data_IF_633180794194
#
_entry.id   IF_633180794194
#
_cell.length_a   1.000
_cell.length_b   1.000
_cell.length_c   1.000
_cell.angle_alpha   90.00
_cell.angle_beta   90.00
_cell.angle_gamma   90.00
#
_symmetry.space_group_name_H-M   'P 1'
#
loop_
_entity.id
_entity.type
_entity.pdbx_description
1 polymer ?
#
# COMPACT_ATOMS: atom_id res chain seq x y z
N UNK A 1 -1.49 14.68 -11.98
CA UNK A 1 -0.80 13.55 -12.06
C UNK A 1 -0.03 13.11 -13.01
N UNK A 2 1.13 12.89 -13.18
CA UNK A 2 2.34 12.43 -14.17
C UNK A 2 1.54 10.80 -14.93
N UNK A 3 1.49 10.59 -15.99
CA UNK A 3 1.18 9.44 -16.39
C UNK A 3 1.64 7.81 -15.91
N UNK A 4 3.07 8.09 -15.57
CA UNK A 4 3.94 7.16 -14.59
C UNK A 4 3.50 6.50 -13.36
N UNK A 5 2.88 7.87 -12.31
CA UNK A 5 1.94 8.04 -11.36
C UNK A 5 0.98 6.88 -11.30
N UNK A 6 0.06 7.34 -11.99
CA UNK A 6 -1.21 6.44 -12.42
C UNK A 6 -0.58 5.09 -12.61
N UNK A 7 0.27 4.62 -13.20
CA UNK A 7 0.26 3.57 -13.76
C UNK A 7 0.93 2.50 -11.91
N UNK A 8 1.82 3.64 -11.75
CA UNK A 8 2.27 2.75 -10.60
C UNK A 8 1.29 2.45 -9.46
N UNK A 9 0.49 3.60 -9.19
CA UNK A 9 -0.46 3.49 -8.55
C UNK A 9 -1.40 2.12 -8.94
N UNK A 10 -1.89 1.33 -10.26
CA UNK A 10 -2.60 0.73 -10.56
C UNK A 10 -2.03 -0.53 -10.18
N UNK A 11 -0.24 -0.42 -10.94
CA UNK A 11 0.20 -1.80 -10.00
C UNK A 11 0.48 -2.37 -8.76
N UNK A 12 -0.17 -0.99 -8.07
CA UNK A 12 0.06 -1.69 -6.42
C UNK A 12 -1.17 -1.80 -5.93
N UNK A 13 -2.63 -0.81 -6.62
CA UNK A 13 -3.77 -1.62 -6.40
C UNK A 13 -4.02 -2.99 -6.67
N UNK A 14 -3.28 -3.85 -7.87
CA UNK A 14 -3.83 -4.85 -8.60
C UNK A 14 -3.19 -5.92 -8.15
N UNK A 15 -1.53 -5.25 -7.27
CA UNK A 15 -1.24 -6.46 -6.19
C UNK A 15 -1.43 -6.26 -4.63
N UNK A 16 -2.52 -5.41 -4.33
CA UNK A 16 -2.93 -5.58 -2.80
C UNK A 16 -4.68 -6.47 -3.10
N UNK A 17 -5.27 -5.79 -4.20
CA UNK A 17 -6.43 -6.46 -4.65
C UNK A 17 -6.33 -7.93 -4.88
N UNK A 18 -4.92 -8.57 -5.72
CA UNK A 18 -4.82 -9.87 -6.07
C UNK A 18 -3.31 -10.14 -5.40
N UNK A 19 -3.33 -10.06 -4.27
CA UNK A 19 -1.64 -10.73 -3.55
C UNK A 19 -1.61 -11.77 -3.96
N UNK A 20 -0.45 -12.23 -3.52
CA UNK A 20 0.46 -13.68 -4.29
C UNK A 20 -0.15 -14.34 -2.61
N UNK A 21 -0.43 -13.80 -1.35
CA UNK A 21 -0.23 -14.30 -0.55
C UNK A 21 -2.00 -13.73 0.15
N UNK A 22 -2.60 -14.19 0.52
CA UNK A 22 -3.84 -13.44 1.40
C UNK A 22 -3.43 -13.20 2.99
N UNK A 23 -4.22 -11.77 3.07
CA UNK A 23 -3.83 -11.11 4.44
C UNK A 23 -4.29 -12.17 5.68
N UNK A 24 -3.61 -12.43 6.40
CA UNK A 24 -3.97 -13.47 7.29
C UNK A 24 -3.74 -12.89 8.99
N UNK A 25 -4.03 -11.89 9.50
CA UNK A 25 -3.89 -10.61 10.46
C UNK A 25 -3.47 -11.79 11.97
N UNK A 26 -3.48 -13.27 11.72
CA UNK A 26 -3.26 -13.78 13.20
C UNK A 26 -1.80 -14.37 12.69
N UNK A 27 -1.30 -14.29 11.59
CA UNK A 27 0.59 -14.47 11.00
C UNK A 27 1.13 -13.42 11.32
N UNK A 28 0.56 -12.42 10.62
CA UNK A 28 1.38 -11.17 9.92
C UNK A 28 0.60 -9.50 10.21
N UNK A 29 1.58 -8.61 10.74
CA UNK A 29 0.65 -6.81 10.64
C UNK A 29 0.17 -6.71 9.10
N UNK A 30 -0.59 -6.11 8.93
CA UNK A 30 -1.06 -5.68 7.91
C UNK A 30 0.06 -5.12 7.13
N UNK A 31 0.93 -4.33 7.92
CA UNK A 31 2.23 -3.15 7.37
C UNK A 31 2.95 -4.72 6.63
N UNK A 32 3.39 -5.28 7.50
CA UNK A 32 4.53 -6.67 6.87
C UNK A 32 4.03 -7.33 6.04
N UNK A 33 2.69 -7.59 5.49
CA UNK A 33 2.03 -8.38 4.58
C UNK A 33 1.84 -7.24 3.17
N UNK A 34 1.39 -5.77 3.62
CA UNK A 34 1.70 -5.22 2.75
C UNK A 34 3.16 -4.44 1.80
N UNK A 35 3.82 -4.30 2.65
CA UNK A 35 5.40 -4.92 2.46
C UNK A 35 6.61 -5.76 1.92
N UNK A 36 5.14 -7.24 2.17
CA UNK A 36 5.97 -8.00 1.21
C UNK A 36 5.57 -8.04 -0.01
N UNK A 37 3.66 -7.69 -0.34
CA UNK A 37 3.58 -8.02 -1.61
C UNK A 37 3.68 -7.03 -2.04
N UNK A 38 4.15 -5.63 -2.27
CA UNK A 38 5.04 -4.82 -2.75
C UNK A 38 6.30 -4.92 -3.05
N UNK A 39 7.33 -5.73 -2.51
CA UNK A 39 8.72 -6.33 -2.46
C UNK A 39 8.83 -7.47 -3.53
N UNK A 40 7.83 -8.42 -3.42
CA UNK A 40 7.36 -9.72 -4.46
C UNK A 40 7.34 -9.25 -5.76
N UNK A 41 6.55 -7.83 -5.57
CA UNK A 41 6.31 -7.26 -7.43
C UNK A 41 7.40 -6.54 -7.76
N UNK A 42 8.05 -6.20 -7.26
CA UNK A 42 9.64 -6.06 -7.31
C UNK A 42 9.45 -4.69 -7.00
N UNK A 43 9.33 -4.10 -5.78
CA UNK A 43 9.10 -2.63 -5.47
C UNK A 43 9.92 -2.46 -4.49
N UNK A 44 11.33 -1.43 -4.09
CA UNK A 44 12.16 -1.14 -2.91
C UNK A 44 11.11 -0.36 -2.31
N UNK A 45 10.84 -1.53 -1.11
CA UNK A 45 10.41 -0.71 0.58
C UNK A 45 11.08 -0.50 0.85
N UNK A 46 11.12 0.88 1.74
CA UNK A 46 11.80 1.40 2.78
C UNK A 46 11.06 1.78 4.03
N UNK A 47 11.47 1.91 5.23
CA UNK A 47 11.07 2.52 5.93
C UNK A 47 10.56 3.37 6.21
N UNK A 48 10.14 4.54 6.58
CA UNK A 48 9.83 5.86 7.14
C UNK A 48 9.37 6.79 8.56
N UNK A 49 9.69 7.43 8.74
CA UNK A 49 9.42 7.99 10.16
C UNK A 49 7.57 8.72 9.96
N UNK A 50 7.34 9.20 9.18
CA UNK A 50 6.07 10.01 8.73
C UNK A 50 5.08 8.91 8.67
N UNK A 51 5.46 7.76 8.35
CA UNK A 51 4.24 6.97 7.45
C UNK A 51 4.74 5.14 7.96
N UNK A 52 3.98 4.53 7.58
CA UNK A 52 4.34 2.93 7.75
C UNK A 52 5.31 2.16 7.30
N UNK A 53 5.40 2.86 6.20
CA UNK A 53 6.39 2.87 4.89
C UNK A 53 6.55 3.67 3.85
N UNK A 54 7.93 3.40 3.09
CA UNK A 54 7.64 4.30 1.73
C UNK A 54 8.32 3.16 0.32
N UNK A 55 7.73 3.48 -0.48
CA UNK A 55 8.20 3.16 -1.78
C UNK A 55 9.79 4.21 -2.53
N UNK A 56 10.44 3.47 -2.47
CA UNK A 56 11.52 4.14 -3.65
C UNK A 56 11.40 3.79 -4.94
N UNK A 57 10.62 4.44 -6.15
CA UNK A 57 10.46 4.51 -7.46
C UNK A 57 12.02 5.01 -8.55
N UNK A 58 12.54 4.05 -9.17
CA UNK A 58 13.26 4.56 -9.99
C UNK A 58 13.74 5.79 -10.48
N UNK A 59 14.12 7.40 -9.67
CA UNK A 59 14.78 8.43 -10.31
C UNK A 59 13.40 9.11 -9.88
N UNK A 60 12.33 8.94 -8.73
CA UNK A 60 11.41 9.81 -8.71
C UNK A 60 11.30 9.71 -7.16
N UNK A 61 10.40 10.91 -6.48
CA UNK A 61 10.07 10.65 -5.34
C UNK A 61 9.02 9.83 -4.20
N UNK A 62 9.48 9.69 -3.25
CA UNK A 62 9.51 8.31 -2.60
C UNK A 62 7.64 8.27 -1.94
N UNK A 63 7.00 7.16 -2.54
CA UNK A 63 5.76 7.45 -2.21
C UNK A 63 5.17 6.78 -1.09
N UNK A 64 4.52 7.27 -0.06
CA UNK A 64 4.39 7.53 1.28
C UNK A 64 3.20 6.70 1.30
N UNK A 65 3.48 5.58 2.59
CA UNK A 65 2.01 4.99 2.78
C UNK A 65 1.69 4.52 3.78
N UNK A 66 0.35 4.08 4.48
CA UNK A 66 0.24 3.98 5.70
C UNK A 66 -0.96 2.62 5.75
N UNK A 67 -0.89 2.33 6.81
CA UNK A 67 -2.19 1.00 6.82
C UNK A 67 -2.81 1.00 7.75
N UNK A 68 -4.30 0.68 7.86
CA UNK A 68 -5.46 0.85 8.27
C UNK A 68 -6.55 -0.35 8.62
N UNK A 69 -6.97 -0.33 9.95
CA UNK A 69 -8.25 -2.02 10.06
C UNK A 69 -9.39 -1.17 9.36
N UNK A 70 -9.99 -0.11 9.43
CA UNK A 70 -10.82 0.92 8.96
C UNK A 70 -10.18 1.90 7.88
N UNK A 71 -11.37 2.12 7.10
CA UNK A 71 -11.76 2.61 6.06
C UNK A 71 -12.32 4.43 6.60
N UNK A 72 -12.50 4.93 8.06
CA UNK A 72 -12.77 5.83 9.00
C UNK A 72 -11.54 6.73 8.99
N UNK A 73 -12.01 8.08 8.25
CA UNK A 73 -11.51 9.05 9.23
C UNK A 73 -9.72 9.08 7.98
N UNK A 74 -9.62 8.28 6.74
CA UNK A 74 -7.93 8.23 6.25
C UNK A 74 -7.60 9.85 5.90
N UNK A 75 -6.58 10.13 6.25
CA UNK A 75 -5.98 10.91 5.21
C UNK A 75 -6.00 11.36 3.96
N UNK A 76 -6.46 11.82 3.35
CA UNK A 76 -6.05 12.35 1.69
C UNK A 76 -4.85 12.54 1.32
N UNK A 77 -4.17 13.02 1.68
CA UNK A 77 -2.47 13.51 1.97
C UNK A 77 -1.45 12.65 1.59
N UNK A 78 -2.03 11.14 1.70
CA UNK A 78 -1.10 9.78 1.95
C UNK A 78 -1.84 8.75 0.87
N UNK A 79 -1.19 7.82 0.62
CA UNK A 79 -1.46 6.72 -0.07
C UNK A 79 -2.02 5.57 1.52
N UNK A 80 -3.04 5.04 1.52
CA UNK A 80 -3.76 3.61 2.45
C UNK A 80 -3.76 2.67 2.04
N UNK A 81 -3.62 1.40 2.68
CA UNK A 81 -3.95 0.14 2.30
C UNK A 81 -4.77 -0.30 3.55
N UNK A 82 -6.02 -0.35 3.37
CA UNK A 82 -7.28 -0.86 4.13
C UNK A 82 -7.11 -2.36 3.80
N UNK A 83 -7.79 -2.86 5.17
CA UNK A 83 -7.78 -4.35 5.42
C UNK A 83 -9.41 -4.42 6.50
N UNK A 84 -10.09 -4.67 5.20
CA UNK A 84 -11.40 -4.62 5.74
C UNK A 84 -11.43 -6.17 6.55
N UNK A 85 -11.68 -6.74 7.28
CA UNK A 85 -12.00 -7.77 8.37
C UNK A 85 -13.16 -8.47 8.22
N UNK A 86 -13.86 -7.59 7.48
CA UNK A 86 -15.30 -8.44 7.42
C UNK A 86 -15.48 -9.14 5.86
N UNK A 87 -15.10 -8.06 5.04
CA UNK A 87 -15.02 -8.94 3.50
C UNK A 87 -13.71 -9.67 3.48
N UNK A 88 -12.64 -9.42 4.29
CA UNK A 88 -11.63 -10.22 4.11
C UNK A 88 -10.78 -9.90 3.07
N UNK A 89 -10.84 -8.68 2.64
CA UNK A 89 -10.25 -7.98 1.45
C UNK A 89 -9.55 -6.56 1.68
N UNK A 90 -8.28 -6.61 0.81
CA UNK A 90 -7.74 -5.06 1.32
C UNK A 90 -7.82 -4.37 0.44
N UNK A 91 -8.30 -3.34 0.28
CA UNK A 91 -8.45 -2.09 -0.60
C UNK A 91 -6.70 -1.70 -0.47
N UNK A 92 -6.85 -0.61 -1.70
CA UNK A 92 -5.74 0.48 -1.74
C UNK A 92 -6.94 1.75 -2.18
N UNK A 93 -6.26 2.78 -1.09
CA UNK A 93 -7.07 4.00 -1.52
C UNK A 93 -5.42 5.21 -1.89
N UNK A 94 -5.32 5.56 -2.89
CA UNK A 94 -4.06 6.47 -3.38
C UNK A 94 -4.36 7.61 -2.73
N UNK A 95 -3.33 8.53 -2.75
CA UNK A 95 -3.48 9.96 -2.15
C UNK A 95 -4.02 10.46 -3.53
N UNK A 96 -5.15 11.79 -2.87
CA UNK A 96 -5.56 12.72 -4.06
C UNK A 96 -4.54 13.70 -4.70
N UNK A 97 -4.27 13.76 -5.81
CA UNK A 97 -2.73 14.75 -6.22
C UNK A 97 -3.36 15.31 -7.20
#
# INVERSE_FOLDING_TARGET
MSAKLTQIFKVIEDTITKPPIPHEPYKQSLKAWAMYCLRDRGFKVVYAQNADFAIETKGEEKLYFKVSNSDDDLDNSISWIVWDSTTKTATFVPQNI
#
